data_IF_654077505810
#
_entry.id   IF_654077505810
#
_cell.length_a   1.000
_cell.length_b   1.000
_cell.length_c   1.000
_cell.angle_alpha   90.00
_cell.angle_beta   90.00
_cell.angle_gamma   90.00
#
_symmetry.space_group_name_H-M   'P 1'
#
loop_
_entity.id
_entity.type
_entity.pdbx_description
1 polymer ?
#
# COMPACT_ATOMS: atom_id res chain seq x y z
N UNK A 1 6.84 14.81 -21.50
CA UNK A 1 7.65 14.05 -20.43
C UNK A 1 7.12 14.75 -18.99
N UNK A 2 6.43 13.58 -18.18
CA UNK A 2 5.86 14.38 -17.24
C UNK A 2 7.01 13.59 -16.11
N UNK A 3 7.72 15.02 -15.67
CA UNK A 3 9.08 14.79 -14.55
C UNK A 3 8.78 14.50 -13.31
N UNK A 4 9.18 13.80 -12.85
CA UNK A 4 9.23 13.10 -11.16
C UNK A 4 8.83 14.41 -10.18
N UNK A 5 8.69 15.22 -10.45
CA UNK A 5 8.07 16.51 -9.65
C UNK A 5 6.75 16.70 -9.77
N UNK A 6 6.57 17.11 -11.15
CA UNK A 6 4.69 16.96 -11.77
C UNK A 6 4.31 15.68 -11.42
N UNK A 7 4.59 14.26 -11.30
CA UNK A 7 3.89 13.27 -10.57
C UNK A 7 3.54 13.45 -9.36
N UNK A 8 4.68 13.77 -8.39
CA UNK A 8 4.45 13.98 -7.02
C UNK A 8 3.99 15.00 -6.97
N UNK A 9 3.95 15.86 -7.20
CA UNK A 9 2.79 17.25 -7.10
C UNK A 9 1.27 16.45 -7.16
N UNK A 10 1.17 15.92 -8.52
CA UNK A 10 -0.10 14.82 -8.71
C UNK A 10 -0.17 14.42 -7.77
N UNK A 11 0.49 13.33 -7.08
CA UNK A 11 0.36 12.35 -5.98
C UNK A 11 -0.65 13.21 -4.48
N UNK A 12 0.27 14.20 -4.63
CA UNK A 12 0.00 15.26 -3.29
C UNK A 12 -1.24 15.53 -3.40
N UNK A 13 -1.51 16.46 -4.71
CA UNK A 13 -2.99 16.88 -4.98
C UNK A 13 -4.26 15.62 -4.68
N UNK A 14 -4.10 14.66 -5.37
CA UNK A 14 -5.04 13.75 -5.34
C UNK A 14 -4.93 13.07 -3.96
N UNK A 15 -3.66 12.93 -2.88
CA UNK A 15 -4.26 12.81 -1.44
C UNK A 15 -4.91 13.74 -0.67
N UNK A 16 -4.67 15.28 -1.04
CA UNK A 16 -5.33 16.08 -0.58
C UNK A 16 -7.02 16.12 -0.79
N UNK A 17 -7.10 15.80 -2.07
CA UNK A 17 -8.77 15.03 -2.09
C UNK A 17 -9.42 14.40 -1.25
N UNK A 18 -8.97 12.95 -1.45
CA UNK A 18 -9.16 12.29 -0.89
C UNK A 18 -9.34 12.70 1.12
N UNK A 19 -8.21 13.47 1.69
CA UNK A 19 -8.32 13.72 3.02
C UNK A 19 -9.63 14.49 3.00
N UNK A 20 -9.81 15.50 2.05
CA UNK A 20 -10.80 15.96 1.99
C UNK A 20 -12.52 15.50 2.27
N UNK A 21 -12.31 14.27 1.71
CA UNK A 21 -13.53 13.57 1.65
C UNK A 21 -13.85 12.56 2.96
N UNK A 22 -12.20 12.08 3.55
CA UNK A 22 -12.45 11.84 4.65
C UNK A 22 -13.01 12.76 6.05
N UNK A 23 -12.36 14.03 5.97
CA UNK A 23 -13.26 14.91 6.67
C UNK A 23 -14.44 15.32 6.55
N UNK A 24 -15.10 15.60 5.45
CA UNK A 24 -16.18 15.31 5.19
C UNK A 24 -17.06 14.23 5.61
N UNK A 25 -16.92 13.11 5.81
CA UNK A 25 -17.37 11.94 6.30
C UNK A 25 -18.01 12.07 7.60
N UNK A 26 -16.06 12.72 9.00
CA UNK A 26 -16.36 12.75 10.03
C UNK A 26 -17.72 13.72 10.25
N UNK A 27 -17.51 14.95 9.40
CA UNK A 27 -18.24 15.49 9.87
C UNK A 27 -19.87 15.26 9.68
N UNK A 28 -20.24 14.44 9.00
CA UNK A 28 -21.50 13.65 8.55
C UNK A 28 -21.55 13.02 9.81
N UNK A 29 -20.78 12.19 10.23
CA UNK A 29 -20.88 11.31 11.30
C UNK A 29 -21.26 12.12 12.80
N UNK A 30 -20.37 12.80 13.08
CA UNK A 30 -20.84 14.13 14.22
C UNK A 30 -21.95 14.75 13.91
N UNK A 31 -22.47 14.61 12.66
CA UNK A 31 -23.75 15.57 12.61
C UNK A 31 -25.18 14.20 12.74
N UNK A 32 -24.69 13.03 13.04
CA UNK A 32 -24.97 11.80 13.14
C UNK A 32 -25.88 11.42 11.49
N UNK A 33 -25.47 11.70 10.32
CA UNK A 33 -25.86 11.62 8.95
C UNK A 33 -25.19 10.25 9.06
N UNK A 34 -25.15 9.05 9.26
CA UNK A 34 -24.04 7.78 9.39
C UNK A 34 -24.65 7.15 7.55
N UNK A 35 -25.67 7.19 7.26
CA UNK A 35 -25.89 6.69 6.01
C UNK A 35 -25.34 7.19 4.91
N UNK A 36 -25.09 8.81 4.91
CA UNK A 36 -24.52 9.64 3.74
C UNK A 36 -23.37 9.25 4.14
N UNK A 37 -22.47 9.18 5.71
CA UNK A 37 -20.95 9.00 5.77
C UNK A 37 -20.55 7.78 5.14
N UNK A 38 -21.23 7.04 5.37
CA UNK A 38 -20.82 5.60 4.69
C UNK A 38 -21.05 5.88 3.01
N UNK A 39 -22.21 6.27 2.92
CA UNK A 39 -22.03 6.84 0.85
C UNK A 39 -20.33 7.21 0.85
N UNK A 40 -20.12 8.46 1.38
CA UNK A 40 -19.24 9.20 1.20
C UNK A 40 -17.88 8.03 1.42
N UNK A 41 -17.69 7.17 2.33
CA UNK A 41 -16.06 6.46 2.26
C UNK A 41 -16.25 5.42 1.30
N UNK A 42 -17.50 4.56 0.92
CA UNK A 42 -17.44 3.68 -0.16
C UNK A 42 -16.96 4.35 -1.41
N UNK A 43 -17.71 5.01 -1.66
CA UNK A 43 -16.66 6.19 -2.70
C UNK A 43 -14.99 6.48 -2.95
N UNK A 44 -14.73 7.19 -1.62
CA UNK A 44 -13.51 6.77 -1.14
C UNK A 44 -12.75 5.57 -1.47
N UNK A 45 -13.30 4.60 -1.10
CA UNK A 45 -13.05 3.55 -1.25
C UNK A 45 -12.07 3.01 -2.12
N UNK A 46 -13.41 3.25 -3.31
CA UNK A 46 -13.55 2.78 -4.74
C UNK A 46 -12.21 3.56 -5.35
N UNK A 47 -12.14 4.72 -5.03
CA UNK A 47 -11.73 5.81 -5.64
C UNK A 47 -9.99 5.52 -5.31
N UNK A 48 -9.38 5.34 -4.11
CA UNK A 48 -8.26 4.68 -3.64
C UNK A 48 -7.62 3.63 -4.02
N UNK A 49 -8.84 2.62 -4.51
CA UNK A 49 -8.18 1.40 -5.15
C UNK A 49 -7.57 1.19 -6.40
N UNK A 50 -8.94 2.23 -6.99
CA UNK A 50 -8.01 2.29 -8.08
C UNK A 50 -6.81 3.70 -8.58
N UNK A 51 -6.71 4.20 -7.14
CA UNK A 51 -5.46 5.11 -7.19
C UNK A 51 -4.07 4.33 -6.88
N UNK A 52 -4.07 3.07 -5.81
CA UNK A 52 -3.08 1.95 -5.51
C UNK A 52 -2.95 1.23 -6.65
N UNK A 53 -3.61 0.91 -7.70
CA UNK A 53 -3.82 0.30 -8.60
C UNK A 53 -3.89 -1.36 -7.55
N UNK A 54 -4.63 -1.65 -6.63
CA UNK A 54 -5.36 -2.68 -5.99
C UNK A 54 -6.02 -3.27 -6.23
N UNK A 55 -6.04 -4.72 -7.22
CA UNK A 55 -7.13 -5.23 -7.21
C UNK A 55 -7.87 -5.80 -6.20
N UNK A 56 -9.32 -5.94 -6.31
CA UNK A 56 -10.14 -6.56 -5.60
C UNK A 56 -9.70 -7.94 -5.15
N UNK A 57 -9.38 -8.24 -4.44
CA UNK A 57 -9.12 -9.64 -4.03
C UNK A 57 -10.31 -10.54 -3.98
N UNK A 58 -10.64 -11.25 -4.33
CA UNK A 58 -12.04 -12.19 -3.95
C UNK A 58 -11.90 -12.97 -2.65
N UNK A 59 -12.95 -12.79 -1.81
CA UNK A 59 -12.84 -13.18 -0.73
C UNK A 59 -12.66 -14.32 -0.27
N UNK A 60 -11.41 -14.47 -0.45
CA UNK A 60 -10.91 -16.22 -0.58
C UNK A 60 -9.38 -16.76 -0.88
N UNK A 61 -8.96 -15.64 -1.21
CA UNK A 61 -7.09 -15.75 -1.98
C UNK A 61 -6.34 -14.83 -1.11
N UNK A 62 -6.59 -14.48 -0.12
CA UNK A 62 -5.46 -13.94 1.20
C UNK A 62 -4.23 -14.50 1.19
N UNK A 63 -3.94 -16.36 0.85
CA UNK A 63 -3.02 -17.21 1.52
C UNK A 63 -1.97 -16.91 0.29
N UNK A 64 -1.70 -16.37 -0.84
CA UNK A 64 -0.70 -16.71 -1.60
C UNK A 64 -0.04 -15.57 -1.76
N UNK A 65 -0.66 -14.39 -1.49
CA UNK A 65 0.25 -13.22 -1.57
C UNK A 65 1.25 -12.50 -0.84
N UNK A 66 1.49 -13.42 0.34
CA UNK A 66 2.93 -13.15 1.19
C UNK A 66 4.09 -13.75 0.52
N UNK A 67 4.22 -14.91 -0.25
CA UNK A 67 5.19 -15.96 -0.33
C UNK A 67 6.43 -14.97 -1.43
N UNK A 68 5.91 -14.18 -2.49
CA UNK A 68 6.88 -13.80 -3.64
C UNK A 68 7.84 -12.64 -3.17
N UNK A 69 7.14 -11.81 -1.79
CA UNK A 69 7.97 -10.55 -1.67
C UNK A 69 9.26 -10.73 -0.88
N UNK A 70 9.69 -12.30 -0.90
CA UNK A 70 10.79 -12.43 0.43
C UNK A 70 12.38 -13.24 -0.65
N UNK A 71 12.16 -13.21 -1.69
CA UNK A 71 13.05 -13.97 -2.74
C UNK A 71 14.01 -13.46 -3.51
N UNK A 72 14.20 -11.93 -3.21
CA UNK A 72 15.59 -11.15 -3.96
C UNK A 72 16.58 -10.27 -2.77
N UNK A 73 16.58 -10.65 -1.62
CA UNK A 73 17.82 -11.01 -0.98
C UNK A 73 18.49 -12.09 -0.78
N UNK A 74 19.30 -12.65 -1.66
CA UNK A 74 20.42 -13.68 -1.66
C UNK A 74 21.70 -13.10 -2.59
N UNK A 75 22.30 -11.78 -2.03
CA UNK A 75 23.85 -11.80 -2.52
C UNK A 75 24.74 -12.83 -1.87
N UNK A 76 25.20 -13.85 -2.90
CA UNK A 76 26.39 -14.86 -2.22
C UNK A 76 27.26 -14.26 -1.25
N UNK A 77 27.69 -14.91 -0.22
CA UNK A 77 28.52 -14.46 0.47
C UNK A 77 29.40 -15.86 -0.43
N UNK A 78 30.66 -15.78 -0.70
CA UNK A 78 31.57 -16.69 -1.18
C UNK A 78 32.30 -17.12 0.54
N UNK A 79 31.91 -18.46 0.38
CA UNK A 79 32.85 -19.74 1.44
C UNK A 79 34.02 -19.67 1.01
N UNK A 80 34.75 -19.13 1.49
CA UNK A 80 35.99 -19.53 1.37
C UNK A 80 36.68 -19.92 2.52
N UNK A 81 36.83 -21.48 2.70
CA UNK A 81 36.60 -22.56 4.00
C UNK A 81 38.33 -22.65 4.68
N UNK A 82 38.21 -22.40 5.67
CA UNK A 82 38.69 -23.08 6.90
C UNK A 82 38.81 -23.83 6.82
N UNK A 83 40.72 -24.24 6.80
CA UNK A 83 41.90 -25.71 7.03
C UNK A 83 41.82 -26.21 8.14
N UNK A 84 40.81 -26.79 8.86
CA UNK A 84 41.00 -28.25 9.87
C UNK A 84 42.18 -28.20 9.53
N UNK A 85 42.25 -28.89 11.17
CA UNK A 85 43.56 -29.92 11.62
C UNK A 85 45.07 -29.00 12.47
N UNK A 86 45.89 -28.88 13.15
CA UNK A 86 44.90 -30.09 14.30
C UNK A 86 46.49 -29.95 15.18
N UNK A 87 46.17 -30.12 16.55
CA UNK A 87 46.74 -31.19 17.69
C UNK A 87 48.23 -31.06 17.67
N UNK A 88 49.19 -30.41 18.22
CA UNK A 88 49.84 -30.85 19.60
C UNK A 88 50.34 -29.73 20.34
#
# INVERSE_FOLDING_TARGET
MVSLNDLIDELDCTLEEFLDQVTLAIDLLEEGEQEEAVEVLKGLEEDLFDFLGYEEMEEGEEAEAEEEEEEEEVEEKPKKAAPKKGKK
#
